data_IF_058045662250
#
_entry.id   IF_058045662250
#
_cell.length_a   1.000
_cell.length_b   1.000
_cell.length_c   1.000
_cell.angle_alpha   90.00
_cell.angle_beta   90.00
_cell.angle_gamma   90.00
#
_symmetry.space_group_name_H-M   'P 1'
#
loop_
_entity.id
_entity.type
_entity.pdbx_description
1 polymer ?
#
# COMPACT_ATOMS: atom_id res chain seq x y z
N UNK A 1 72.11 0.44 22.58
CA UNK A 1 70.93 -0.15 22.36
C UNK A 1 69.75 0.51 21.85
N UNK A 2 69.71 1.31 20.42
CA UNK A 2 69.17 2.12 20.09
C UNK A 2 68.03 1.34 19.14
N UNK A 3 66.77 1.15 19.76
CA UNK A 3 65.51 0.75 18.95
C UNK A 3 64.81 1.56 17.68
N UNK A 4 65.43 1.39 16.63
CA UNK A 4 64.76 2.18 15.06
C UNK A 4 63.15 1.98 15.12
N UNK A 5 62.69 3.09 15.42
CA UNK A 5 61.53 2.90 15.51
C UNK A 5 60.74 3.53 14.15
N UNK A 6 61.65 3.97 13.31
CA UNK A 6 61.04 4.82 12.22
C UNK A 6 61.00 3.81 11.11
N UNK A 7 60.76 2.86 10.89
CA UNK A 7 60.28 2.01 9.83
C UNK A 7 58.80 1.51 9.95
N UNK A 8 58.62 1.36 11.58
CA UNK A 8 57.34 0.86 11.95
C UNK A 8 56.58 2.34 11.86
N UNK A 9 56.52 3.08 11.97
CA UNK A 9 55.82 4.70 11.79
C UNK A 9 55.22 4.79 10.75
N UNK A 10 56.06 4.62 9.57
CA UNK A 10 55.98 4.92 8.05
C UNK A 10 54.89 3.94 7.49
N UNK A 11 54.93 2.46 7.73
CA UNK A 11 53.56 1.96 7.55
C UNK A 11 52.32 1.60 8.05
N UNK A 12 52.69 2.17 9.41
CA UNK A 12 51.26 2.95 9.98
C UNK A 12 50.96 3.81 9.48
N UNK A 13 51.18 4.95 9.01
CA UNK A 13 50.81 6.24 8.54
C UNK A 13 50.43 6.05 6.53
N UNK A 14 51.13 4.76 6.11
CA UNK A 14 50.74 4.78 4.74
C UNK A 14 49.10 3.63 5.01
N UNK A 15 49.02 2.79 6.00
CA UNK A 15 48.09 1.93 6.36
C UNK A 15 46.91 2.48 6.61
N UNK A 16 46.92 4.04 7.42
CA UNK A 16 46.06 4.94 7.68
C UNK A 16 45.48 5.76 6.40
N UNK A 17 46.43 5.81 5.20
CA UNK A 17 45.76 6.69 4.30
C UNK A 17 45.47 5.72 3.27
N UNK A 18 46.03 4.53 3.17
CA UNK A 18 45.25 3.34 2.51
C UNK A 18 43.27 2.83 2.84
N UNK A 19 43.38 3.01 4.20
CA UNK A 19 42.04 2.73 4.41
C UNK A 19 40.93 4.05 4.27
N UNK A 20 41.11 5.41 4.95
CA UNK A 20 40.89 6.78 4.05
C UNK A 20 40.64 6.78 3.15
N UNK A 21 41.27 6.28 1.84
CA UNK A 21 41.07 6.28 0.73
C UNK A 21 39.86 5.23 0.03
N UNK A 22 40.42 4.27 0.63
CA UNK A 22 39.28 2.65 0.63
C UNK A 22 37.95 3.44 0.97
N UNK A 23 37.65 3.68 1.89
CA UNK A 23 36.44 4.39 2.82
C UNK A 23 35.65 5.01 2.21
N UNK A 24 36.76 6.43 1.36
CA UNK A 24 36.33 7.35 0.51
C UNK A 24 35.74 6.91 -0.27
N UNK A 25 36.33 5.81 -1.39
CA UNK A 25 35.90 5.06 -3.08
C UNK A 25 34.72 4.31 -2.67
N UNK A 26 34.49 3.71 -1.52
CA UNK A 26 33.58 3.22 -0.88
C UNK A 26 31.72 3.93 -0.33
N UNK A 27 32.45 5.30 -0.11
CA UNK A 27 31.13 6.21 0.36
C UNK A 27 30.93 6.73 -0.80
N UNK A 28 31.65 7.22 -1.96
CA UNK A 28 32.01 7.55 -2.87
C UNK A 28 31.11 6.53 -4.20
N UNK A 29 31.47 5.35 -3.98
CA UNK A 29 30.59 4.30 -4.72
C UNK A 29 29.06 4.17 -4.04
N UNK A 30 29.41 4.32 -2.78
CA UNK A 30 27.33 4.18 -2.31
C UNK A 30 26.94 5.56 -2.74
N UNK A 31 27.69 6.76 -2.92
CA UNK A 31 26.71 7.28 -3.25
C UNK A 31 26.67 7.76 -4.75
N UNK A 32 26.96 7.25 -5.25
CA UNK A 32 27.43 6.95 -6.79
C UNK A 32 26.74 6.12 -6.89
N UNK A 33 26.78 5.16 -6.62
CA UNK A 33 25.21 3.90 -6.88
C UNK A 33 24.16 4.29 -6.02
N UNK A 34 23.66 5.54 -6.63
CA UNK A 34 22.25 5.45 -6.58
C UNK A 34 21.83 4.62 -7.55
N UNK A 35 20.77 3.44 -7.41
CA UNK A 35 20.62 2.24 -7.30
C UNK A 35 19.42 2.64 -9.04
N UNK A 36 19.91 2.61 -10.17
CA UNK A 36 19.31 3.17 -11.28
C UNK A 36 18.16 2.50 -11.46
N UNK A 37 17.15 2.28 -11.13
CA UNK A 37 15.65 1.69 -10.77
C UNK A 37 15.41 2.47 -12.16
N UNK A 38 14.99 1.52 -13.26
CA UNK A 38 13.91 1.77 -14.37
C UNK A 38 13.03 2.61 -14.32
N UNK A 39 12.40 2.78 -13.16
CA UNK A 39 11.47 4.07 -12.89
C UNK A 39 11.99 5.19 -11.54
N UNK A 40 11.73 6.36 -11.76
CA UNK A 40 11.93 7.13 -10.59
C UNK A 40 11.13 6.67 -9.00
N UNK A 41 11.48 7.18 -8.03
CA UNK A 41 10.78 6.56 -7.07
C UNK A 41 9.98 7.89 -6.17
N UNK A 42 9.33 8.02 -5.83
CA UNK A 42 8.43 8.97 -5.73
C UNK A 42 8.09 9.84 -4.26
N UNK A 43 9.07 8.56 -3.37
CA UNK A 43 9.22 9.03 -1.84
C UNK A 43 10.18 8.33 -1.32
N UNK A 44 11.29 8.59 -1.83
CA UNK A 44 12.97 7.93 -1.63
C UNK A 44 13.23 8.23 -0.29
N UNK A 45 14.11 7.28 -0.13
CA UNK A 45 14.53 7.40 1.01
C UNK A 45 16.23 8.35 1.28
N UNK A 46 16.52 9.08 2.32
CA UNK A 46 17.32 9.75 2.70
C UNK A 46 18.68 9.13 2.75
N UNK A 47 19.72 10.33 2.62
CA UNK A 47 20.78 9.14 2.60
C UNK A 47 21.31 8.65 3.95
N UNK A 48 21.87 7.62 4.00
CA UNK A 48 22.12 7.16 5.00
C UNK A 48 20.67 6.65 6.21
N UNK A 49 19.97 6.29 5.50
CA UNK A 49 18.15 5.84 5.87
C UNK A 49 18.42 3.99 5.48
N UNK A 50 18.63 3.64 6.41
CA UNK A 50 18.63 1.84 6.81
C UNK A 50 17.58 1.41 6.81
N UNK A 51 16.41 2.19 7.17
CA UNK A 51 14.62 1.59 7.33
C UNK A 51 13.90 2.28 6.03
N UNK A 52 12.54 1.27 5.74
CA UNK A 52 11.46 1.71 4.86
C UNK A 52 10.64 2.07 5.85
N UNK A 53 10.69 2.73 7.59
CA UNK A 53 9.88 2.91 8.24
C UNK A 53 9.25 4.52 7.99
N UNK A 54 10.23 5.67 7.92
CA UNK A 54 9.88 6.97 7.49
C UNK A 54 9.40 6.91 6.26
N UNK A 55 9.43 6.42 4.93
CA UNK A 55 8.71 6.64 4.17
C UNK A 55 7.84 5.85 3.97
N UNK A 56 7.57 4.41 4.24
CA UNK A 56 6.12 4.51 4.69
C UNK A 56 5.25 4.29 5.61
N UNK A 57 5.96 5.15 7.27
CA UNK A 57 4.78 6.07 7.55
C UNK A 57 4.17 7.35 6.83
N UNK A 58 5.05 8.21 5.96
CA UNK A 58 4.87 9.61 5.66
C UNK A 58 3.68 9.12 4.09
N UNK A 59 3.78 7.54 3.00
CA UNK A 59 2.71 7.34 2.59
C UNK A 59 1.40 6.95 3.47
N UNK A 60 1.35 6.25 4.44
CA UNK A 60 0.31 6.23 5.29
C UNK A 60 -0.18 7.11 5.82
N UNK A 61 0.16 8.01 6.06
CA UNK A 61 -0.18 9.52 6.60
C UNK A 61 -0.65 10.85 5.60
N UNK A 62 0.17 10.52 4.37
CA UNK A 62 -0.20 11.65 3.21
C UNK A 62 -0.35 10.92 1.74
N UNK A 63 -0.69 9.83 1.89
CA UNK A 63 -0.72 8.64 0.16
C UNK A 63 -1.50 9.29 -0.46
N UNK A 64 -3.01 10.33 -0.38
CA UNK A 64 -3.19 11.10 -1.09
C UNK A 64 -2.54 12.27 -2.26
N UNK A 65 -1.97 13.46 -1.26
CA UNK A 65 -1.22 14.03 -1.78
C UNK A 65 0.08 13.51 -2.42
N UNK A 66 0.83 12.43 -1.83
CA UNK A 66 1.71 11.75 -2.71
C UNK A 66 1.54 10.97 -3.44
N UNK A 67 0.39 10.65 -4.19
CA UNK A 67 -0.03 9.54 -5.58
C UNK A 67 -0.57 10.96 -6.57
N UNK A 68 -0.80 12.45 -5.88
CA UNK A 68 -1.08 13.35 -6.86
C UNK A 68 0.02 13.94 -7.39
N UNK A 69 0.74 13.94 -6.50
CA UNK A 69 2.23 14.88 -6.78
C UNK A 69 2.69 13.79 -7.72
N UNK A 70 2.77 12.47 -7.17
CA UNK A 70 3.12 11.35 -8.61
C UNK A 70 2.90 11.36 -9.82
N UNK A 71 1.31 11.66 -9.91
CA UNK A 71 0.52 11.86 -10.98
C UNK A 71 0.85 12.98 -11.90
N UNK A 72 1.49 14.45 -10.95
CA UNK A 72 1.62 15.37 -11.41
C UNK A 72 3.02 15.37 -12.49
N UNK A 73 3.97 14.87 -10.91
CA UNK A 73 5.46 14.57 -11.63
C UNK A 73 6.04 13.71 -13.02
N UNK A 74 5.39 12.72 -12.89
CA UNK A 74 5.42 11.66 -13.87
C UNK A 74 4.87 11.55 -14.84
N UNK A 75 3.84 12.17 -14.93
CA UNK A 75 1.98 12.06 -16.43
C UNK A 75 1.83 10.35 -16.04
N UNK A 76 1.74 10.44 -17.62
CA UNK A 76 1.43 9.17 -17.97
C UNK A 76 2.40 7.51 -18.14
N UNK A 77 3.63 8.53 -16.82
CA UNK A 77 4.70 7.32 -16.81
C UNK A 77 4.73 6.43 -15.76
N UNK A 78 5.16 5.09 -15.29
CA UNK A 78 5.04 4.35 -14.21
C UNK A 78 6.28 5.01 -13.66
N UNK A 79 6.02 4.87 -12.18
CA UNK A 79 6.91 5.41 -10.68
C UNK A 79 6.72 4.41 -9.69
N UNK A 80 7.44 4.05 -9.50
CA UNK A 80 7.87 3.30 -7.83
C UNK A 80 7.48 4.08 -6.65
N UNK A 81 6.95 3.42 -5.34
CA UNK A 81 6.54 4.29 -4.19
C UNK A 81 6.63 3.62 -3.25
N UNK A 82 7.28 3.50 -2.13
CA UNK A 82 7.59 2.90 -0.60
C UNK A 82 5.95 2.88 -0.30
N UNK A 83 5.31 1.79 -0.12
CA UNK A 83 4.05 2.02 0.61
C UNK A 83 4.10 0.95 2.06
N UNK A 84 2.68 0.81 2.52
CA UNK A 84 2.99 0.11 3.29
C UNK A 84 2.85 -1.70 2.48
N UNK A 85 2.48 -1.60 1.70
CA UNK A 85 2.58 -2.67 0.76
C UNK A 85 3.78 -3.16 0.47
N UNK A 86 4.95 -2.63 0.97
CA UNK A 86 6.09 -2.44 0.18
C UNK A 86 6.51 -1.73 -1.20
N UNK A 87 7.80 -1.84 -1.65
CA UNK A 87 7.87 -0.90 -2.67
C UNK A 87 7.22 -1.21 -4.19
N UNK A 88 6.04 -0.34 -4.61
CA UNK A 88 5.21 -0.91 -5.53
C UNK A 88 6.02 0.11 -6.92
N UNK A 89 5.35 -0.28 -8.03
CA UNK A 89 4.96 0.29 -9.16
C UNK A 89 3.76 0.86 -9.50
N UNK A 90 3.76 2.08 -9.53
CA UNK A 90 2.39 2.53 -9.92
C UNK A 90 2.20 2.76 -11.28
N UNK A 91 1.07 2.15 -11.96
CA UNK A 91 0.89 2.24 -14.05
C UNK A 91 -0.12 3.53 -13.34
N UNK A 92 0.20 4.23 -14.78
CA UNK A 92 -0.83 5.11 -15.18
C UNK A 92 -2.09 4.18 -15.15
N UNK A 93 -3.38 5.20 -15.46
CA UNK A 93 -4.68 4.41 -15.89
C UNK A 93 -5.31 3.79 -17.53
N UNK A 94 -4.10 4.47 -18.36
CA UNK A 94 -4.29 3.49 -19.69
C UNK A 94 -3.35 2.29 -19.38
N UNK A 95 -2.98 1.80 -18.95
CA UNK A 95 -2.51 0.33 -18.80
C UNK A 95 -3.71 -0.66 -18.48
N UNK A 96 -4.75 -0.13 -17.69
CA UNK A 96 -5.59 -0.87 -16.77
C UNK A 96 -6.11 -2.34 -17.80
N UNK A 97 -6.74 -1.44 -18.62
CA UNK A 97 -7.40 -3.05 -19.73
C UNK A 97 -6.31 -3.76 -20.23
N UNK A 98 -4.99 -3.52 -20.33
CA UNK A 98 -3.96 -4.53 -20.86
C UNK A 98 -3.56 -4.91 -19.77
N UNK A 99 -3.07 -4.41 -18.34
CA UNK A 99 -3.08 -5.39 -17.58
C UNK A 99 -4.12 -6.43 -16.90
N UNK A 100 -5.26 -6.16 -17.16
CA UNK A 100 -6.54 -6.97 -16.24
C UNK A 100 -6.71 -8.37 -17.21
N UNK A 101 -6.56 -8.50 -18.32
CA UNK A 101 -6.23 -9.41 -19.56
C UNK A 101 -5.06 -9.97 -18.91
N UNK A 102 -4.06 -9.61 -18.95
CA UNK A 102 -2.63 -10.18 -18.98
C UNK A 102 -2.33 -11.44 -18.23
N UNK A 103 -2.03 -12.82 -18.20
CA UNK A 103 -2.40 -14.09 -18.15
C UNK A 103 -0.52 -14.00 -17.20
N UNK A 104 0.25 -13.40 -17.29
CA UNK A 104 1.20 -13.20 -16.75
C UNK A 104 1.71 -12.35 -14.90
N UNK A 105 -0.26 -12.40 -14.85
CA UNK A 105 0.15 -11.18 -13.70
C UNK A 105 -0.85 -11.79 -12.89
N UNK A 106 -0.22 -12.22 -11.74
CA UNK A 106 -0.67 -13.32 -10.32
C UNK A 106 -1.60 -12.08 -9.57
N UNK A 107 -3.23 -11.84 -9.72
CA UNK A 107 -3.69 -10.98 -8.72
C UNK A 107 -4.12 -12.02 -7.76
N UNK A 108 -4.34 -12.82 -7.50
CA UNK A 108 -5.32 -13.89 -6.56
C UNK A 108 -3.94 -14.15 -5.57
N UNK A 109 -3.19 -14.07 -5.93
CA UNK A 109 -1.82 -14.48 -4.45
C UNK A 109 -1.79 -13.36 -3.90
N UNK A 110 -1.34 -11.77 -4.99
CA UNK A 110 -1.06 -10.75 -4.15
C UNK A 110 -2.37 -10.61 -3.21
N UNK A 111 -3.52 -11.04 -3.46
CA UNK A 111 -4.56 -10.63 -2.77
C UNK A 111 -5.26 -11.85 -1.40
N UNK A 112 -4.22 -12.60 -1.66
CA UNK A 112 -4.25 -13.70 -0.61
C UNK A 112 -3.42 -13.11 0.45
N UNK A 113 -2.25 -12.58 0.39
CA UNK A 113 -1.64 -11.89 0.91
C UNK A 113 -2.09 -10.70 1.91
N UNK A 114 -2.71 -9.86 0.85
CA UNK A 114 -3.28 -8.39 1.85
C UNK A 114 -4.26 -8.88 2.93
N UNK A 115 -5.17 -10.08 2.67
CA UNK A 115 -6.24 -10.09 3.78
C UNK A 115 -5.59 -11.51 4.90
N UNK A 116 -3.83 -12.06 4.69
CA UNK A 116 -3.48 -12.54 5.46
C UNK A 116 -3.88 -14.12 5.62
N UNK A 117 -4.30 -14.45 4.16
CA UNK A 117 -4.92 -15.66 4.25
C UNK A 117 -3.83 -16.80 4.38
N UNK A 118 -2.65 -16.63 4.87
CA UNK A 118 -1.83 -17.75 5.07
C UNK A 118 -2.13 -18.16 6.67
N UNK A 119 -2.73 -17.00 7.20
CA UNK A 119 -2.85 -17.33 8.57
C UNK A 119 -3.77 -18.68 9.33
N UNK A 120 -4.14 -19.49 9.87
CA UNK A 120 -5.07 -20.21 10.56
C UNK A 120 -6.11 -19.74 11.09
N UNK A 121 -7.40 -19.45 10.21
CA UNK A 121 -8.77 -19.31 10.15
C UNK A 121 -9.16 -18.01 9.25
N UNK A 122 -8.01 -17.39 8.42
CA UNK A 122 -8.54 -16.48 7.78
C UNK A 122 -8.56 -16.94 5.84
N UNK A 123 -8.74 -18.10 5.49
CA UNK A 123 -8.29 -18.92 4.92
C UNK A 123 -9.82 -18.41 3.64
N UNK A 124 -10.83 -18.74 4.47
CA UNK A 124 -12.06 -17.94 3.69
C UNK A 124 -11.91 -17.10 2.99
N UNK A 125 -11.49 -16.13 3.89
CA UNK A 125 -11.10 -14.64 2.62
C UNK A 125 -10.45 -14.82 1.76
N UNK A 126 -9.52 -16.14 1.32
CA UNK A 126 -8.10 -15.96 0.66
C UNK A 126 -8.89 -16.91 -0.69
N UNK A 127 -8.01 -15.78 -1.75
CA UNK A 127 -8.24 -16.51 -3.27
C UNK A 127 -7.49 -18.23 -2.65
N UNK A 128 -8.33 -19.49 -3.35
CA UNK A 128 -8.70 -19.68 -4.80
C UNK A 128 -10.11 -19.37 -4.80
N UNK A 129 -10.72 -19.27 -3.98
CA UNK A 129 -12.70 -19.08 -3.99
C UNK A 129 -12.81 -18.50 -5.38
N UNK A 130 -12.86 -19.37 -5.71
CA UNK A 130 -13.86 -18.64 -7.36
C UNK A 130 -14.84 -18.09 -6.92
N UNK A 131 -15.25 -16.91 -6.88
CA UNK A 131 -16.27 -16.28 -6.35
C UNK A 131 -17.16 -16.12 -7.34
N UNK A 132 -17.12 -15.96 -8.37
CA UNK A 132 -18.04 -16.53 -9.42
C UNK A 132 -19.12 -17.12 -9.18
N UNK A 133 -18.84 -18.37 -9.27
CA UNK A 133 -20.39 -19.53 -8.88
C UNK A 133 -20.96 -18.87 -7.36
N UNK A 134 -20.53 -18.19 -6.73
CA UNK A 134 -21.24 -17.25 -5.39
C UNK A 134 -22.45 -16.50 -6.17
N UNK A 135 -21.35 -15.47 -6.40
CA UNK A 135 -22.01 -14.11 -7.22
C UNK A 135 -23.33 -14.59 -8.14
N UNK A 136 -22.99 -15.50 -9.00
CA UNK A 136 -24.04 -15.77 -10.28
C UNK A 136 -25.38 -16.88 -9.64
N UNK A 137 -24.82 -17.94 -8.59
CA UNK A 137 -25.96 -18.86 -8.07
C UNK A 137 -26.65 -18.47 -7.13
N UNK A 138 -26.02 -17.59 -5.94
CA UNK A 138 -26.44 -17.25 -4.51
C UNK A 138 -26.76 -15.62 -4.61
N UNK A 139 -26.14 -14.63 -5.42
CA UNK A 139 -25.94 -13.52 -5.18
C UNK A 139 -27.14 -12.72 -6.04
N UNK A 140 -26.72 -13.12 -7.87
CA UNK A 140 -27.34 -12.37 -8.66
C UNK A 140 -28.66 -12.88 -8.56
N UNK A 141 -29.22 -14.23 -8.12
CA UNK A 141 -30.24 -14.87 -8.27
C UNK A 141 -31.04 -14.21 -7.42
N UNK A 142 -30.57 -13.89 -5.72
CA UNK A 142 -31.10 -13.83 -4.86
C UNK A 142 -31.76 -12.29 -4.89
N UNK A 143 -31.25 -11.61 -5.90
CA UNK A 143 -31.49 -9.77 -6.34
C UNK A 143 -33.18 -9.86 -6.21
N UNK A 144 -33.60 -10.80 -7.18
CA UNK A 144 -34.74 -11.18 -7.51
C UNK A 144 -36.05 -11.24 -5.98
N UNK A 145 -35.65 -11.74 -5.14
CA UNK A 145 -36.22 -12.10 -3.84
C UNK A 145 -35.80 -11.47 -2.64
N UNK A 146 -34.65 -10.35 -2.62
CA UNK A 146 -33.93 -9.73 -1.83
C UNK A 146 -34.42 -8.56 -1.44
N UNK A 147 -34.90 -7.71 -2.85
CA UNK A 147 -35.06 -6.26 -3.02
C UNK A 147 -36.20 -6.13 -2.08
N UNK A 148 -37.42 -6.53 -2.24
CA UNK A 148 -38.57 -5.87 -1.78
C UNK A 148 -38.32 -6.17 -0.06
N UNK A 149 -37.79 -7.33 0.56
CA UNK A 149 -37.40 -7.08 1.80
C UNK A 149 -36.78 -6.25 2.62
N UNK A 150 -35.79 -6.23 1.57
CA UNK A 150 -34.65 -4.96 2.04
C UNK A 150 -35.20 -3.74 1.88
N UNK A 151 -35.85 -3.45 1.04
CA UNK A 151 -36.72 -2.06 0.60
C UNK A 151 -37.80 -1.69 2.23
N UNK A 152 -38.37 -3.14 2.50
CA UNK A 152 -39.29 -3.06 3.62
C UNK A 152 -38.21 -2.80 5.18
N UNK A 153 -37.08 -3.51 5.33
CA UNK A 153 -36.14 -2.78 6.01
C UNK A 153 -35.72 -1.97 6.13
N UNK A 154 -35.00 -1.08 4.90
CA UNK A 154 -34.36 -0.37 4.99
C UNK A 154 -35.71 0.96 5.05
N UNK A 155 -36.87 1.25 5.32
CA UNK A 155 -37.97 2.18 5.75
C UNK A 155 -37.89 1.29 6.72
N UNK A 156 -38.23 0.63 7.34
CA UNK A 156 -38.20 0.28 8.68
C UNK A 156 -37.47 0.77 9.76
N UNK A 157 -35.72 0.76 9.36
CA UNK A 157 -34.68 1.20 10.02
C UNK A 157 -34.86 2.99 9.96
N UNK A 158 -35.05 3.30 8.61
CA UNK A 158 -34.67 4.83 8.44
C UNK A 158 -35.89 5.39 9.29
N UNK A 159 -36.90 4.98 9.64
CA UNK A 159 -38.22 5.50 10.77
C UNK A 159 -37.38 5.35 11.99
N UNK A 160 -37.10 4.13 12.01
CA UNK A 160 -36.40 4.05 13.28
C UNK A 160 -34.83 4.96 13.45
N UNK A 161 -34.65 5.32 12.90
CA UNK A 161 -33.41 6.06 13.45
C UNK A 161 -33.40 7.72 12.65
N UNK A 162 -33.73 7.89 12.30
CA UNK A 162 -34.28 8.98 11.56
C UNK A 162 -35.72 10.01 12.50
N UNK A 163 -36.41 8.70 12.69
CA UNK A 163 -37.82 9.43 13.46
C UNK A 163 -38.44 9.46 12.25
N UNK A 164 -39.95 10.12 12.56
CA UNK A 164 -41.15 10.47 11.71
C UNK A 164 -41.55 11.73 11.53
N UNK A 165 -40.91 12.56 12.37
CA UNK A 165 -40.53 14.08 12.27
C UNK A 165 -40.68 14.58 11.13
N UNK A 166 -41.67 15.43 10.81
CA UNK A 166 -42.11 16.58 9.78
C UNK A 166 -40.57 18.02 9.82
N UNK A 167 -40.68 18.05 11.24
CA UNK A 167 -39.67 19.42 11.78
C UNK A 167 -38.19 19.04 11.73
N UNK A 168 -37.16 20.01 11.50
CA UNK A 168 -36.03 19.88 11.68
C UNK A 168 -35.67 19.95 12.85
N UNK A 169 -34.75 18.91 12.59
CA UNK A 169 -34.02 18.18 13.74
C UNK A 169 -32.34 18.32 13.28
N UNK A 170 -31.51 18.06 14.54
CA UNK A 170 -30.02 17.84 14.49
C UNK A 170 -29.88 16.26 14.64
N UNK A 171 -28.99 15.86 13.16
CA UNK A 171 -28.64 14.48 13.12
C UNK A 171 -26.71 14.34 13.80
N UNK A 172 -26.28 12.92 13.68
CA UNK A 172 -24.84 12.72 13.54
C UNK A 172 -25.20 12.04 12.44
N UNK A 173 -24.83 12.33 10.68
CA UNK A 173 -24.92 11.50 9.88
C UNK A 173 -23.94 10.21 9.60
N UNK A 174 -22.90 10.27 10.44
CA UNK A 174 -21.91 9.17 10.58
C UNK A 174 -22.26 8.41 11.32
N UNK A 175 -22.57 8.60 12.88
CA UNK A 175 -23.28 7.38 13.54
C UNK A 175 -24.94 6.64 13.02
N UNK A 176 -25.35 7.79 12.66
CA UNK A 176 -26.89 7.36 12.25
C UNK A 176 -26.71 6.35 10.58
N UNK A 177 -26.13 6.68 10.08
CA UNK A 177 -25.86 5.93 8.92
C UNK A 177 -25.18 4.64 8.75
N UNK A 178 -24.04 4.73 9.44
CA UNK A 178 -23.62 3.45 10.11
C UNK A 178 -24.73 2.37 10.97
N UNK A 179 -25.59 2.79 11.22
CA UNK A 179 -26.81 2.42 12.31
C UNK A 179 -27.34 1.45 11.57
N UNK A 180 -27.71 2.49 10.26
CA UNK A 180 -28.98 2.11 9.45
C UNK A 180 -27.98 0.71 8.37
N UNK A 181 -27.10 1.01 7.77
CA UNK A 181 -26.40 0.13 6.78
C UNK A 181 -26.13 -0.80 7.82
N UNK A 182 -25.29 -1.34 9.13
CA UNK A 182 -25.01 -1.82 10.02
C UNK A 182 -26.14 -3.17 10.32
N UNK A 183 -27.75 -2.37 10.17
CA UNK A 183 -29.23 -3.27 10.29
C UNK A 183 -29.02 -3.92 9.18
N UNK A 184 -29.13 -2.94 7.82
CA UNK A 184 -29.55 -3.90 6.84
C UNK A 184 -28.69 -5.39 6.34
N UNK A 185 -27.48 -4.92 6.80
CA UNK A 185 -26.54 -5.68 6.35
C UNK A 185 -26.44 -6.97 7.27
N UNK A 186 -27.06 -7.07 8.45
CA UNK A 186 -27.41 -7.45 9.40
C UNK A 186 -28.60 -9.26 8.90
N UNK A 187 -29.80 -8.93 8.07
CA UNK A 187 -30.84 -9.30 7.85
C UNK A 187 -30.37 -9.99 6.59
#
# INVERSE_FOLDING_TARGET
MQTDLGPVLGKSQSAILCTITLLSLCVLKYLLVDCNGKYPILNPKKPFEFSNGRVVQDFIKNSKQLLAKGRSLYNDKPYKAYTDWGEVLIIPPQFAESLKNNRQLEFMETAKDDIHGYLPGFEPGAPPIDITPVVNKYLTRALAKLTTPLSEEASLVVHHVLGDSTEWHEMQPQHEIIRIVSRMSSR
#
